data_IF_380075524606
#
_entry.id   IF_380075524606
#
_cell.length_a   1.000
_cell.length_b   1.000
_cell.length_c   1.000
_cell.angle_alpha   90.00
_cell.angle_beta   90.00
_cell.angle_gamma   90.00
#
_symmetry.space_group_name_H-M   'P 1'
#
loop_
_entity.id
_entity.type
_entity.pdbx_description
1 polymer ?
#
# COMPACT_ATOMS: atom_id res chain seq x y z
N UNK A 1 -6.08 -41.96 13.30
CA UNK A 1 -6.41 -40.81 12.72
C UNK A 1 -5.73 -40.18 12.57
N UNK A 2 -5.27 -39.62 11.47
CA UNK A 2 -4.24 -38.79 10.57
C UNK A 2 -4.90 -37.82 9.21
N UNK A 3 -4.86 -36.49 9.62
CA UNK A 3 -4.81 -35.50 8.90
C UNK A 3 -5.59 -35.04 8.03
N UNK A 4 -7.20 -35.91 7.92
CA UNK A 4 -7.55 -35.19 6.54
C UNK A 4 -7.51 -33.58 6.15
N UNK A 5 -7.43 -32.73 6.98
CA UNK A 5 -7.40 -31.36 6.79
C UNK A 5 -6.24 -31.03 5.91
N UNK A 6 -5.27 -31.19 6.65
CA UNK A 6 -3.82 -30.84 5.87
C UNK A 6 -4.30 -30.84 3.81
N UNK A 7 -4.75 -32.04 3.62
CA UNK A 7 -4.90 -32.41 2.10
C UNK A 7 -5.54 -31.90 1.59
N UNK A 8 -6.55 -31.33 2.09
CA UNK A 8 -7.96 -30.37 1.75
C UNK A 8 -7.22 -28.87 0.81
N UNK A 9 -6.24 -28.56 1.68
CA UNK A 9 -5.53 -27.18 1.54
C UNK A 9 -4.81 -27.11 -0.16
N UNK A 10 -4.04 -28.40 0.07
CA UNK A 10 -2.96 -28.23 -1.43
C UNK A 10 -4.20 -28.75 -2.70
N UNK A 11 -5.54 -28.57 -2.60
CA UNK A 11 -6.11 -29.46 -3.66
C UNK A 11 -7.66 -27.69 -4.11
N UNK A 12 -7.11 -27.27 -3.22
CA UNK A 12 -7.87 -26.10 -3.83
C UNK A 12 -7.13 -24.98 -4.36
N UNK A 13 -6.07 -25.32 -4.99
CA UNK A 13 -4.85 -24.34 -5.47
C UNK A 13 -4.07 -24.60 -6.57
N UNK A 14 -4.93 -25.99 -7.25
CA UNK A 14 -4.02 -26.83 -8.56
C UNK A 14 -5.21 -26.36 -9.62
N UNK A 15 -5.16 -25.52 -10.72
CA UNK A 15 -4.63 -24.99 -11.45
C UNK A 15 -4.62 -23.70 -12.03
N UNK A 16 -3.28 -23.66 -12.62
CA UNK A 16 -2.64 -21.89 -13.06
C UNK A 16 -2.43 -21.19 -12.51
N UNK A 17 -2.16 -20.69 -11.36
CA UNK A 17 -1.99 -19.82 -10.45
C UNK A 17 -0.92 -19.96 -9.30
N UNK A 18 0.64 -19.45 -10.28
CA UNK A 18 1.92 -19.32 -8.81
C UNK A 18 1.44 -18.88 -7.94
N UNK A 19 1.46 -19.53 -6.36
CA UNK A 19 1.29 -19.48 -5.26
C UNK A 19 1.74 -17.58 -4.77
N UNK A 20 0.56 -16.80 -4.76
CA UNK A 20 0.86 -15.97 -3.56
C UNK A 20 1.70 -16.17 -2.40
N UNK A 21 2.74 -15.51 -2.07
CA UNK A 21 3.56 -15.65 -0.98
C UNK A 21 2.53 -15.47 0.45
N UNK A 22 2.24 -16.51 0.91
CA UNK A 22 0.78 -16.16 2.18
C UNK A 22 1.59 -15.17 3.63
N UNK A 23 3.26 -14.89 2.95
CA UNK A 23 3.64 -14.01 4.06
C UNK A 23 3.82 -12.72 4.16
N UNK A 24 3.04 -12.43 2.79
CA UNK A 24 2.93 -10.77 2.44
C UNK A 24 1.89 -10.42 2.93
N UNK A 25 0.25 -11.20 3.02
CA UNK A 25 -0.74 -11.45 3.53
C UNK A 25 -0.65 -11.45 5.18
N UNK A 26 -0.03 -12.08 5.66
CA UNK A 26 0.51 -12.11 6.86
C UNK A 26 1.02 -11.19 7.67
N UNK A 27 2.21 -10.81 7.09
CA UNK A 27 2.44 -9.66 7.65
C UNK A 27 1.30 -8.24 7.48
N UNK A 28 1.06 -8.30 6.63
CA UNK A 28 0.22 -6.68 5.82
C UNK A 28 -1.15 -6.57 6.88
N UNK A 29 -1.64 -8.02 7.50
CA UNK A 29 -2.55 -8.33 8.33
C UNK A 29 -2.35 -8.35 10.04
N UNK A 30 -0.95 -8.41 10.09
CA UNK A 30 -0.55 -8.61 11.57
C UNK A 30 -1.34 -7.62 12.73
N UNK A 31 -1.68 -7.95 13.99
CA UNK A 31 -2.22 -7.11 14.81
C UNK A 31 -3.35 -6.37 14.74
N UNK A 32 -4.19 -7.14 12.83
CA UNK A 32 -5.91 -6.80 12.94
C UNK A 32 -6.55 -7.45 13.56
N UNK A 33 -6.13 -8.90 13.93
CA UNK A 33 -6.87 -9.97 13.95
C UNK A 33 -6.69 -10.89 15.30
N UNK A 34 -7.60 -11.31 15.64
CA UNK A 34 -6.99 -13.07 16.66
C UNK A 34 -6.50 -13.97 15.62
N UNK A 35 -5.68 -14.42 16.02
CA UNK A 35 -4.74 -15.81 15.48
C UNK A 35 -5.67 -16.70 14.93
N UNK A 36 -7.36 -16.82 14.86
CA UNK A 36 -8.19 -17.94 14.45
C UNK A 36 -8.82 -17.05 13.48
N UNK A 37 -9.06 -16.03 13.44
CA UNK A 37 -9.85 -15.16 12.35
C UNK A 37 -8.88 -14.62 11.14
N UNK A 38 -7.58 -14.30 11.68
CA UNK A 38 -6.08 -13.86 10.89
C UNK A 38 -6.15 -15.48 9.61
N UNK A 39 -5.95 -16.21 9.91
CA UNK A 39 -6.15 -17.84 8.93
C UNK A 39 -7.01 -17.30 7.53
N UNK A 40 -8.42 -17.04 8.30
CA UNK A 40 -9.43 -17.05 7.29
C UNK A 40 -9.60 -15.36 6.19
N UNK A 41 -8.61 -14.78 6.93
CA UNK A 41 -8.68 -13.37 6.21
C UNK A 41 -7.39 -13.26 5.18
N UNK A 42 -6.34 -13.87 5.57
CA UNK A 42 -5.37 -14.52 4.71
C UNK A 42 -5.87 -14.54 3.27
N UNK A 43 -6.17 -15.98 3.49
CA UNK A 43 -6.94 -16.51 2.13
C UNK A 43 -7.99 -15.52 1.30
N UNK A 44 -8.74 -14.71 2.04
CA UNK A 44 -9.67 -13.82 1.32
C UNK A 44 -9.00 -12.38 0.83
N UNK A 45 -8.18 -12.09 1.66
CA UNK A 45 -6.82 -10.81 1.03
C UNK A 45 -6.22 -11.62 -0.57
N UNK A 46 -6.29 -12.84 -0.55
CA UNK A 46 -5.08 -13.16 -1.42
C UNK A 46 -6.09 -13.25 -2.60
N UNK A 47 -7.44 -13.74 -2.33
CA UNK A 47 -9.08 -13.93 -3.53
C UNK A 47 -9.01 -11.99 -3.65
N UNK A 48 -9.31 -11.42 -3.37
CA UNK A 48 -9.15 -10.42 -2.84
C UNK A 48 -8.28 -9.13 -3.78
N UNK A 49 -6.97 -9.07 -3.42
CA UNK A 49 -5.99 -8.54 -3.72
C UNK A 49 -5.38 -8.81 -5.14
N UNK A 50 -4.43 -10.42 -4.26
CA UNK A 50 -3.73 -11.11 -5.66
C UNK A 50 -2.61 -10.86 -5.46
N UNK A 51 -2.10 -10.44 -7.34
CA UNK A 51 -1.57 -9.84 -7.53
C UNK A 51 -1.53 -8.38 -7.47
N UNK A 52 -2.32 -8.17 -7.69
CA UNK A 52 -3.08 -6.50 -8.01
C UNK A 52 -2.64 -5.69 -6.10
N UNK A 53 -2.55 -6.33 -5.60
CA UNK A 53 -2.12 -5.88 -4.11
C UNK A 53 -0.84 -4.73 -4.56
N UNK A 54 -1.33 -3.15 -4.16
CA UNK A 54 -0.17 -2.25 -4.43
C UNK A 54 0.40 -2.21 -3.08
N UNK A 55 1.59 -3.26 -2.48
CA UNK A 55 2.70 -2.59 -1.60
C UNK A 55 3.86 -2.02 -1.90
N UNK A 56 4.08 -1.28 -1.05
CA UNK A 56 5.13 -0.41 -0.76
C UNK A 56 6.02 -0.60 0.05
N UNK A 57 7.32 0.03 0.45
CA UNK A 57 7.79 0.16 1.27
C UNK A 57 7.76 1.73 1.81
N UNK A 58 7.19 1.74 2.78
CA UNK A 58 6.91 2.80 3.64
C UNK A 58 8.20 3.53 4.43
N UNK A 59 9.22 2.77 4.82
CA UNK A 59 10.17 3.42 5.26
C UNK A 59 10.89 2.43 6.31
N UNK A 60 12.47 2.79 6.65
CA UNK A 60 12.99 1.22 7.83
C UNK A 60 12.77 0.96 8.57
N UNK A 61 11.51 2.09 9.58
CA UNK A 61 11.52 1.96 11.46
C UNK A 61 9.75 0.94 11.08
N UNK A 62 9.80 0.03 12.18
CA UNK A 62 8.73 -0.61 12.30
C UNK A 62 8.16 -1.78 11.05
N UNK A 63 8.98 -2.39 10.31
CA UNK A 63 9.48 -2.99 9.47
C UNK A 63 8.53 -4.48 10.02
N UNK A 64 8.50 -4.70 10.85
CA UNK A 64 8.09 -6.07 11.62
C UNK A 64 6.66 -6.07 12.26
N UNK A 65 6.10 -4.89 11.94
CA UNK A 65 4.60 -4.01 12.29
C UNK A 65 3.74 -4.63 11.29
N UNK A 66 2.41 -4.16 11.02
CA UNK A 66 1.54 -4.93 10.32
C UNK A 66 1.40 -3.78 9.71
N UNK A 67 0.93 -3.87 8.14
CA UNK A 67 0.85 -2.83 7.17
C UNK A 67 -0.29 -1.71 7.26
N UNK A 68 0.54 -0.53 6.92
CA UNK A 68 -0.93 0.42 7.00
C UNK A 68 -1.15 0.73 5.68
N UNK A 69 -2.65 0.44 6.06
CA UNK A 69 -3.55 0.52 4.70
C UNK A 69 -4.09 2.41 4.34
N UNK A 70 -3.64 3.08 3.49
CA UNK A 70 -4.28 4.08 2.81
C UNK A 70 -5.08 3.86 1.80
N UNK A 71 -6.29 4.42 1.47
CA UNK A 71 -7.33 4.59 0.53
C UNK A 71 -8.36 5.74 1.24
N UNK A 72 -9.30 6.04 0.14
CA UNK A 72 -9.84 7.24 0.04
C UNK A 72 -11.12 6.66 0.45
N UNK A 73 -11.73 6.12 1.35
CA UNK A 73 -13.48 5.53 1.47
C UNK A 73 -13.51 5.95 3.19
N UNK A 74 -14.79 6.22 3.31
CA UNK A 74 -14.58 6.59 5.10
C UNK A 74 -15.59 5.75 5.56
N UNK A 75 -16.28 5.15 4.70
CA UNK A 75 -16.99 4.30 5.61
C UNK A 75 -16.46 2.72 5.78
N UNK A 76 -15.41 2.92 5.82
CA UNK A 76 -14.73 1.11 6.06
C UNK A 76 -14.37 1.13 7.38
N UNK A 77 -15.40 -0.26 8.45
CA UNK A 77 -14.71 -0.17 9.86
C UNK A 77 -13.56 -0.03 9.92
N UNK A 78 -13.09 0.95 11.36
CA UNK A 78 -11.93 0.53 11.58
C UNK A 78 -10.62 1.89 10.93
N UNK A 79 -11.45 2.44 9.47
CA UNK A 79 -10.85 3.59 9.13
C UNK A 79 -10.41 4.97 9.57
N UNK A 80 -9.65 5.82 9.64
CA UNK A 80 -9.23 7.02 9.88
C UNK A 80 -9.07 7.58 9.59
N UNK A 81 -9.45 8.82 9.14
CA UNK A 81 -9.06 10.07 8.21
C UNK A 81 -7.78 10.06 9.02
N UNK A 82 -6.71 11.01 8.15
CA UNK A 82 -4.94 11.27 8.34
C UNK A 82 -5.05 12.38 8.94
N UNK A 83 -5.68 13.16 8.32
CA UNK A 83 -6.16 14.62 8.85
C UNK A 83 -7.26 15.60 8.16
N UNK A 84 -8.11 15.85 8.76
CA UNK A 84 -9.54 16.59 8.68
C UNK A 84 -9.20 17.32 7.12
N UNK A 85 -10.60 16.77 6.24
CA UNK A 85 -10.68 17.67 5.34
C UNK A 85 -9.62 16.91 3.95
N UNK A 86 -9.11 15.94 4.53
CA UNK A 86 -8.12 15.30 3.02
C UNK A 86 -8.77 14.90 2.39
N UNK A 87 -9.55 13.68 3.39
CA UNK A 87 -10.57 12.36 2.85
C UNK A 87 -9.46 11.64 2.33
N UNK A 88 -8.13 10.81 2.95
CA UNK A 88 -7.35 10.08 2.96
C UNK A 88 -7.20 9.47 4.37
N UNK A 89 -7.65 8.33 3.89
CA UNK A 89 -8.39 7.31 5.35
C UNK A 89 -6.67 6.23 5.66
N UNK A 90 -6.69 6.19 6.49
CA UNK A 90 -5.85 4.95 7.01
C UNK A 90 -6.74 3.70 8.01
N UNK A 91 -6.31 2.48 7.79
CA UNK A 91 -6.86 1.71 8.39
C UNK A 91 -7.64 0.45 7.51
N UNK A 92 -8.86 -0.19 8.01
CA UNK A 92 -10.02 -0.73 7.82
C UNK A 92 -9.45 -1.83 6.62
N UNK A 93 -8.47 -2.79 6.95
CA UNK A 93 -8.48 -3.73 6.76
C UNK A 93 -9.32 -4.89 5.99
N UNK A 94 -9.59 -4.98 7.04
CA UNK A 94 -10.84 -6.36 6.51
C UNK A 94 -12.12 -5.84 6.02
N UNK A 95 -12.63 -4.49 6.51
CA UNK A 95 -13.53 -3.49 5.13
C UNK A 95 -12.92 -3.28 3.75
N UNK A 96 -11.67 -3.69 3.75
CA UNK A 96 -10.90 -2.76 2.43
C UNK A 96 -11.36 -4.20 1.42
N UNK A 97 -10.68 -5.74 2.19
CA UNK A 97 -11.17 -6.71 1.89
C UNK A 97 -12.32 -7.35 1.24
N UNK A 98 -13.29 -6.86 1.76
CA UNK A 98 -15.08 -7.28 1.87
C UNK A 98 -15.30 -6.80 0.73
N UNK A 99 -15.09 -5.32 0.75
CA UNK A 99 -15.63 -4.19 -0.47
C UNK A 99 -14.55 -4.98 -1.88
N UNK A 100 -13.76 -5.60 -1.90
CA UNK A 100 -12.97 -6.01 -2.93
C UNK A 100 -13.95 -7.07 -3.81
N UNK A 101 -14.02 -7.78 -2.63
CA UNK A 101 -14.86 -9.51 -2.81
C UNK A 101 -15.61 -9.59 -3.32
N UNK A 102 -16.53 -7.93 -2.82
CA UNK A 102 -17.94 -7.95 -3.13
C UNK A 102 -18.15 -7.18 -4.81
N UNK A 103 -16.36 -6.80 -5.29
CA UNK A 103 -16.73 -6.17 -6.57
C UNK A 103 -17.25 -4.53 -6.26
N UNK A 104 -16.90 -3.71 -5.54
CA UNK A 104 -17.60 -2.58 -5.35
C UNK A 104 -16.44 -1.66 -5.29
N UNK A 105 -14.97 -2.43 -5.40
CA UNK A 105 -13.69 -1.87 -5.08
C UNK A 105 -12.86 -2.41 -5.75
N UNK A 106 -11.91 -1.85 -6.36
CA UNK A 106 -10.35 -2.09 -7.54
C UNK A 106 -9.37 -2.60 -6.21
N UNK A 107 -8.97 -3.83 -5.96
CA UNK A 107 -7.61 -3.51 -5.22
C UNK A 107 -6.73 -2.12 -5.37
N UNK A 108 -6.29 -1.65 -6.70
CA UNK A 108 -5.78 -0.50 -6.57
C UNK A 108 -6.52 0.52 -6.63
N UNK A 109 -7.80 0.38 -5.39
CA UNK A 109 -8.01 1.69 -4.75
C UNK A 109 -7.66 2.04 -3.50
N UNK A 110 -6.74 0.89 -3.37
CA UNK A 110 -5.73 0.77 -1.64
C UNK A 110 -4.50 0.53 -1.88
N UNK A 111 -3.34 1.20 -1.06
CA UNK A 111 -2.14 1.60 -0.68
C UNK A 111 -1.77 0.74 0.43
N UNK A 112 -0.74 0.07 0.59
CA UNK A 112 -0.30 -0.67 1.66
C UNK A 112 0.94 -0.54 1.73
N UNK A 113 1.39 -0.19 2.87
CA UNK A 113 2.82 0.26 3.44
C UNK A 113 3.30 -0.61 4.27
N UNK A 114 4.61 -1.26 3.81
CA UNK A 114 5.39 -1.79 4.92
C UNK A 114 6.49 -0.70 5.33
N UNK A 115 6.46 -0.68 6.95
CA UNK A 115 7.03 -0.14 7.92
C UNK A 115 6.62 1.43 7.59
N UNK A 116 7.51 2.41 8.29
CA UNK A 116 7.58 4.01 8.09
C UNK A 116 8.36 4.86 8.39
N UNK A 117 8.83 5.69 8.17
CA UNK A 117 9.70 7.12 8.56
C UNK A 117 8.77 7.57 10.14
N UNK A 118 9.78 7.28 11.37
CA UNK A 118 9.03 7.94 12.54
C UNK A 118 10.08 9.22 12.84
N UNK A 119 10.89 9.75 12.38
CA UNK A 119 11.73 11.33 12.41
C UNK A 119 12.12 11.40 11.71
N UNK A 120 10.90 12.34 10.81
CA UNK A 120 11.00 13.14 9.69
C UNK A 120 11.22 14.67 10.39
N UNK A 121 12.11 15.41 9.75
CA UNK A 121 12.39 16.99 10.21
C UNK A 121 12.24 17.58 9.25
N UNK A 122 11.87 19.01 8.88
CA UNK A 122 12.04 19.88 8.40
C UNK A 122 13.23 21.07 8.79
N UNK A 123 13.22 20.79 9.66
CA UNK A 123 14.33 21.80 10.77
C UNK A 123 15.85 22.16 10.20
N UNK A 124 16.19 21.15 10.05
CA UNK A 124 17.76 21.17 8.99
C UNK A 124 17.67 20.75 7.59
N UNK A 125 16.46 21.32 6.74
CA UNK A 125 16.48 21.16 5.44
C UNK A 125 16.85 20.34 4.49
N UNK A 126 16.89 18.85 5.60
CA UNK A 126 16.61 17.88 4.85
C UNK A 126 15.53 16.98 3.49
N UNK A 127 14.13 17.74 4.72
CA UNK A 127 12.96 17.39 4.43
C UNK A 127 11.88 19.14 3.93
N UNK A 128 11.51 18.91 3.00
CA UNK A 128 10.59 19.42 2.58
C UNK A 128 9.00 19.09 2.84
N UNK A 129 8.39 19.92 3.78
CA UNK A 129 6.35 20.02 3.75
C UNK A 129 5.80 20.19 2.40
N UNK A 130 4.96 19.72 1.87
CA UNK A 130 4.40 20.22 0.88
C UNK A 130 3.28 19.45 1.05
N UNK A 131 2.04 20.70 0.65
CA UNK A 131 0.68 20.18 1.02
C UNK A 131 0.33 19.58 -0.26
N UNK A 132 -0.20 18.20 -0.12
CA UNK A 132 -0.55 16.92 -1.19
C UNK A 132 -2.09 17.21 -1.15
N UNK A 133 -2.44 16.56 -2.53
CA UNK A 133 -3.62 16.78 -3.04
C UNK A 133 -4.19 15.03 -2.61
N UNK A 134 -5.13 14.84 -2.71
CA UNK A 134 -5.70 13.16 -2.55
C UNK A 134 -5.58 12.34 -3.92
N UNK A 135 -5.87 13.72 -5.01
CA UNK A 135 -5.06 12.51 -5.99
C UNK A 135 -3.46 12.01 -6.10
N UNK A 136 -3.10 12.62 -5.42
CA UNK A 136 -1.71 12.63 -5.76
C UNK A 136 -1.09 11.36 -4.27
N UNK A 137 -1.73 12.04 -3.66
CA UNK A 137 -1.66 10.80 -2.32
C UNK A 137 -2.09 9.57 -2.59
N UNK A 138 -3.19 9.60 -3.32
CA UNK A 138 -3.56 8.04 -3.64
C UNK A 138 -3.31 7.43 -4.96
N UNK A 139 -2.15 7.83 -5.66
CA UNK A 139 -1.98 8.09 -7.16
C UNK A 139 -1.22 6.35 -7.32
N UNK A 140 -1.83 5.46 -8.14
CA UNK A 140 -0.69 4.70 -8.28
C UNK A 140 0.94 4.58 -9.10
N UNK A 141 1.75 4.21 -8.24
CA UNK A 141 3.10 4.87 -8.55
C UNK A 141 3.84 3.89 -9.69
N UNK A 142 3.13 2.48 -9.93
CA UNK A 142 3.89 1.54 -10.85
C UNK A 142 3.69 1.93 -12.01
N UNK A 143 4.42 1.94 -13.40
CA UNK A 143 4.25 2.48 -14.26
C UNK A 143 3.99 4.01 -14.89
N UNK A 144 4.08 4.71 -13.83
CA UNK A 144 4.08 6.01 -13.77
C UNK A 144 5.61 6.35 -15.18
N UNK A 145 4.49 7.27 -16.32
CA UNK A 145 5.20 7.73 -17.35
C UNK A 145 6.54 9.05 -16.78
N UNK A 146 6.57 8.88 -15.69
CA UNK A 146 8.02 9.87 -14.57
C UNK A 146 7.47 9.54 -13.39
N UNK A 147 8.88 9.98 -12.19
CA UNK A 147 8.92 9.62 -11.37
C UNK A 147 7.46 10.03 -10.37
N UNK A 148 6.94 10.03 -9.57
CA UNK A 148 5.63 10.53 -8.90
C UNK A 148 7.08 11.78 -8.19
N UNK A 149 7.92 11.74 -7.53
CA UNK A 149 8.82 12.63 -6.79
C UNK A 149 8.96 13.68 -7.77
N UNK A 150 9.16 13.15 -9.22
CA UNK A 150 9.26 14.52 -9.96
C UNK A 150 8.08 15.35 -10.14
N UNK A 151 6.78 14.62 -10.29
CA UNK A 151 5.59 15.25 -10.43
C UNK A 151 5.03 16.23 -9.18
N UNK A 152 5.33 15.62 -8.10
CA UNK A 152 5.33 16.44 -6.80
C UNK A 152 5.98 17.69 -7.15
N UNK A 153 7.04 17.26 -7.27
CA UNK A 153 7.94 19.01 -7.41
C UNK A 153 7.54 19.81 -8.65
N UNK A 154 7.57 19.09 -9.45
CA UNK A 154 6.81 19.95 -10.45
C UNK A 154 5.44 20.71 -10.05
N UNK A 155 4.64 20.30 -9.55
CA UNK A 155 3.49 21.02 -8.77
C UNK A 155 3.68 21.88 -7.93
N UNK A 156 4.62 21.76 -7.29
CA UNK A 156 5.05 22.87 -6.25
C UNK A 156 5.38 23.65 -6.84
N UNK A 157 6.34 24.31 -8.15
CA UNK A 157 6.37 25.37 -9.20
C UNK A 157 7.80 25.46 -8.14
N UNK A 158 8.35 26.56 -8.95
CA UNK A 158 9.46 27.80 -8.48
C UNK A 158 10.45 26.73 -8.35
N UNK A 159 10.94 27.09 -7.29
CA UNK A 159 12.86 26.42 -6.95
C UNK A 159 12.61 24.68 -6.96
N UNK A 160 11.53 24.33 -6.52
CA UNK A 160 11.38 22.47 -6.38
C UNK A 160 10.97 22.17 -7.53
N UNK A 161 10.63 22.98 -8.48
CA UNK A 161 10.29 22.33 -10.11
C UNK A 161 11.62 22.57 -10.68
N UNK A 162 12.11 23.26 -10.34
CA UNK A 162 13.95 23.76 -10.74
C UNK A 162 14.82 22.62 -10.61
N UNK A 163 14.71 21.99 -9.22
CA UNK A 163 15.38 21.60 -8.36
C UNK A 163 15.47 19.65 -9.04
N UNK A 164 14.12 19.69 -9.91
CA UNK A 164 13.16 18.46 -9.75
C UNK A 164 13.66 18.56 -11.40
N UNK A 165 14.00 19.40 -12.51
CA UNK A 165 14.73 19.17 -13.53
C UNK A 165 16.02 18.65 -13.28
N UNK A 166 16.86 19.21 -12.78
CA UNK A 166 18.11 19.16 -12.37
C UNK A 166 18.54 17.46 -11.80
N UNK A 167 17.61 17.27 -10.94
CA UNK A 167 17.93 15.66 -10.47
C UNK A 167 17.29 14.58 -11.16
N UNK A 168 16.34 15.10 -12.13
CA UNK A 168 15.85 13.99 -13.37
C UNK A 168 16.90 13.75 -14.20
N UNK A 169 17.83 15.25 -14.47
CA UNK A 169 19.33 14.64 -15.74
C UNK A 169 19.58 14.02 -15.04
N UNK A 170 20.34 13.74 -13.95
CA UNK A 170 21.59 13.02 -13.49
C UNK A 170 20.84 11.76 -13.52
N UNK A 171 19.58 11.25 -13.31
CA UNK A 171 19.47 9.97 -13.32
C UNK A 171 19.06 8.76 -14.89
N UNK A 172 20.72 8.27 -14.61
CA UNK A 172 20.58 7.45 -15.53
C UNK A 172 19.65 6.09 -15.37
N UNK A 173 19.56 5.65 -14.33
CA UNK A 173 18.25 4.36 -13.85
C UNK A 173 17.00 4.87 -14.68
N UNK A 174 16.62 5.97 -15.54
CA UNK A 174 15.27 5.89 -15.29
C UNK A 174 15.42 6.24 -17.55
N UNK A 175 16.29 5.74 -17.94
CA UNK A 175 16.70 5.76 -19.37
C UNK A 175 15.66 4.42 -19.75
N UNK A 176 14.67 4.60 -21.19
CA UNK A 176 13.90 3.25 -21.64
C UNK A 176 15.17 2.48 -22.12
N UNK A 177 14.87 1.08 -21.63
CA UNK A 177 15.80 -0.25 -21.96
C UNK A 177 14.91 -0.90 -23.48
#
# INVERSE_FOLDING_TARGET
>A
CTNASAAAWARICTSDERLVDASVPELLLKGELSAVEAESMVVDFVRAFGRDAAVYYGGPDAQAEGGTLVHGFAELEGAQEIASGTRIYRGGAVGAIRKVLAGEASPLDFRWFIGRHDALSTSDAAWASVACARSLALKQCLGLPKPLWHEVLELCGGELAIWSEIELTQRTDLEPS
#
